data_IF_167319641822
#
_entry.id   IF_167319641822
#
_cell.length_a   1.000
_cell.length_b   1.000
_cell.length_c   1.000
_cell.angle_alpha   90.00
_cell.angle_beta   90.00
_cell.angle_gamma   90.00
#
_symmetry.space_group_name_H-M   'P 1'
#
loop_
_entity.id
_entity.type
_entity.pdbx_description
1 polymer ?
#
# COMPACT_ATOMS: atom_id res chain seq x y z
N UNK A 1 15.11 -4.09 -10.39
CA UNK A 1 13.54 -3.92 -10.94
C UNK A 1 13.01 -5.08 -10.11
N UNK A 2 11.94 -4.31 -9.15
CA UNK A 2 11.42 -5.00 -8.99
C UNK A 2 9.87 -5.22 -10.02
N UNK A 3 9.39 -6.65 -9.87
CA UNK A 3 8.22 -7.10 -10.49
C UNK A 3 6.89 -7.16 -9.76
N UNK A 4 5.98 -6.05 -9.83
CA UNK A 4 4.49 -6.56 -9.20
C UNK A 4 3.65 -6.69 -10.38
N UNK A 5 3.05 -7.40 -10.59
CA UNK A 5 1.75 -7.20 -11.60
C UNK A 5 0.83 -6.91 -11.19
N UNK A 6 0.86 -5.48 -10.77
CA UNK A 6 -0.35 -5.25 -10.58
C UNK A 6 -0.31 -3.34 -10.74
N UNK A 7 -1.31 -2.70 -10.88
CA UNK A 7 -1.03 -1.34 -10.81
C UNK A 7 -0.66 -0.81 -9.27
N UNK A 8 -0.18 0.18 -9.17
CA UNK A 8 0.26 0.80 -8.44
C UNK A 8 -0.35 2.08 -8.01
N UNK A 9 -0.69 2.72 -7.10
CA UNK A 9 -1.61 3.52 -6.92
C UNK A 9 -1.07 4.73 -5.52
N UNK A 10 0.00 4.37 -4.98
CA UNK A 10 0.39 4.93 -3.50
C UNK A 10 1.55 4.37 -3.23
N UNK A 11 2.97 5.26 -3.05
CA UNK A 11 3.60 4.25 -2.02
C UNK A 11 4.11 5.09 -1.37
N UNK A 12 5.07 4.96 -0.44
CA UNK A 12 5.92 5.56 1.01
C UNK A 12 6.87 4.56 1.09
N UNK A 13 7.84 4.98 1.60
CA UNK A 13 9.27 4.66 1.75
C UNK A 13 9.71 5.15 3.40
N UNK A 14 10.11 4.54 4.13
CA UNK A 14 10.54 4.96 5.31
C UNK A 14 11.89 4.40 5.69
N UNK A 15 13.29 5.37 5.37
CA UNK A 15 15.02 4.79 5.20
C UNK A 15 15.29 3.95 6.24
N UNK A 16 14.89 4.93 7.80
CA UNK A 16 14.69 4.79 9.03
C UNK A 16 14.70 3.42 9.63
N UNK A 17 13.88 2.36 8.79
CA UNK A 17 12.90 1.49 8.82
C UNK A 17 13.34 -0.01 7.79
N UNK A 18 13.74 0.74 6.77
CA UNK A 18 13.74 0.14 5.45
C UNK A 18 13.10 -0.71 4.93
N UNK A 19 11.46 -0.19 5.56
CA UNK A 19 10.16 -0.46 4.67
C UNK A 19 9.84 0.51 3.14
N UNK A 20 9.17 -0.23 2.65
CA UNK A 20 8.83 0.20 1.38
C UNK A 20 7.34 -0.31 1.37
N UNK A 21 6.68 0.76 1.11
CA UNK A 21 4.50 0.30 1.47
C UNK A 21 4.46 0.88 -0.10
N UNK A 22 3.90 -0.09 -0.61
CA UNK A 22 3.00 0.06 -1.94
C UNK A 22 0.85 0.46 -1.57
N UNK A 23 0.37 0.97 -2.59
CA UNK A 23 -0.83 0.56 -2.29
C UNK A 23 -1.04 -0.22 -3.93
N UNK A 24 -1.64 -1.33 -4.30
CA UNK A 24 -1.33 -1.82 -5.68
C UNK A 24 -3.07 -2.66 -5.70
N UNK A 25 -3.87 -2.39 -6.90
CA UNK A 25 -4.85 -3.20 -7.21
C UNK A 25 -4.81 -4.42 -8.65
N UNK A 26 -5.63 -5.43 -8.75
CA UNK A 26 -5.47 -6.13 -9.26
C UNK A 26 -6.61 -5.59 -10.78
N UNK A 27 -6.74 -6.79 -11.88
CA UNK A 27 -7.77 -6.81 -12.94
C UNK A 27 -9.28 -6.79 -12.37
N UNK A 28 -9.26 -7.37 -11.16
CA UNK A 28 -10.71 -7.23 -10.10
C UNK A 28 -11.66 -6.00 -9.50
N UNK A 29 -10.30 -5.61 -9.50
CA UNK A 29 -10.56 -4.27 -8.42
C UNK A 29 -9.74 -4.60 -6.82
N UNK A 30 -9.91 -5.37 -6.45
CA UNK A 30 -9.32 -5.69 -5.26
C UNK A 30 -7.58 -5.01 -5.11
N UNK A 31 -7.97 -4.59 -4.19
CA UNK A 31 -6.92 -3.80 -3.48
C UNK A 31 -5.79 -4.18 -2.30
N UNK A 32 -4.56 -3.62 -2.50
CA UNK A 32 -3.13 -4.80 -1.30
C UNK A 32 -2.66 -3.60 -0.90
N UNK A 33 -1.97 -3.92 0.02
CA UNK A 33 -0.81 -3.38 0.32
C UNK A 33 0.52 -4.12 0.44
N UNK A 34 1.62 -4.20 -0.05
CA UNK A 34 2.59 -4.32 -0.23
C UNK A 34 3.41 -4.04 0.28
N UNK A 35 4.01 -4.69 0.80
CA UNK A 35 5.44 -4.65 2.12
C UNK A 35 6.72 -5.14 1.75
N UNK A 36 7.70 -4.38 1.28
CA UNK A 36 9.20 -4.77 0.84
C UNK A 36 9.92 -4.18 2.42
N UNK A 37 10.23 -5.44 3.67
CA UNK A 37 10.83 -5.26 4.62
C UNK A 37 12.54 -5.15 4.05
N UNK A 38 13.19 -4.58 4.48
CA UNK A 38 14.66 -4.49 4.36
C UNK A 38 15.01 -4.16 3.33
N UNK A 39 14.44 -3.42 2.25
CA UNK A 39 14.19 -2.90 1.16
C UNK A 39 15.72 -2.48 0.51
N UNK A 40 16.12 -3.43 -0.83
CA UNK A 40 17.18 -2.93 -1.36
C UNK A 40 16.81 -2.75 -2.80
N UNK A 41 17.08 -1.41 -3.38
CA UNK A 41 17.11 -1.79 -4.51
C UNK A 41 17.76 -2.00 -6.01
N UNK A 42 18.81 -2.95 -5.32
CA UNK A 42 20.03 -2.85 -5.88
C UNK A 42 19.79 -4.53 -5.60
N UNK A 43 18.93 -5.31 -5.45
CA UNK A 43 18.97 -6.92 -5.09
C UNK A 43 17.11 -7.14 -5.15
N UNK A 44 16.68 -8.20 -5.52
CA UNK A 44 15.86 -8.44 -5.95
C UNK A 44 14.94 -8.88 -4.26
N UNK A 45 14.05 -8.26 -4.42
CA UNK A 45 13.22 -8.32 -2.81
C UNK A 45 12.34 -9.18 -2.69
N UNK A 46 12.04 -9.58 -1.01
CA UNK A 46 10.62 -10.15 -0.64
C UNK A 46 10.00 -9.16 -0.57
N UNK A 47 8.83 -9.74 -0.72
CA UNK A 47 7.79 -8.72 -0.11
C UNK A 47 6.18 -9.53 0.24
N UNK A 48 5.29 -8.93 1.51
CA UNK A 48 4.32 -9.58 1.89
C UNK A 48 3.10 -8.73 1.53
N UNK A 49 2.10 -9.17 0.48
CA UNK A 49 0.96 -8.74 0.21
C UNK A 49 -0.58 -9.19 0.78
N UNK A 50 -0.80 -8.12 1.51
CA UNK A 50 -2.22 -7.77 2.54
C UNK A 50 -3.59 -7.15 1.54
N UNK A 51 -4.62 -7.90 1.60
CA UNK A 51 -5.60 -7.61 0.64
C UNK A 51 -5.83 -6.23 1.72
N UNK A 52 -6.82 -4.99 1.15
CA UNK A 52 -7.41 -4.29 1.98
C UNK A 52 -9.07 -4.62 1.42
N UNK A 53 -9.51 -5.06 3.20
CA UNK A 53 -10.93 -5.26 3.52
C UNK A 53 -11.79 -4.35 3.05
N UNK A 54 -11.61 -3.15 2.37
CA UNK A 54 -12.40 -1.86 1.84
C UNK A 54 -13.03 -2.14 0.28
N UNK A 55 -14.08 -2.28 0.19
CA UNK A 55 -14.60 -2.72 -1.39
C UNK A 55 -14.87 -0.58 -1.52
N UNK A 56 -15.09 -0.28 -2.96
CA UNK A 56 -15.73 0.46 -3.57
C UNK A 56 -15.26 1.63 -3.33
N UNK A 57 -14.10 1.90 -2.64
CA UNK A 57 -13.24 3.33 -2.36
C UNK A 57 -11.77 3.49 -3.39
N UNK A 58 -11.39 4.24 -3.79
CA UNK A 58 -9.96 4.00 -4.62
C UNK A 58 -9.13 4.55 -3.45
N UNK A 59 -7.84 3.42 -3.30
CA UNK A 59 -6.89 4.14 -2.32
C UNK A 59 -6.04 4.88 -3.30
N UNK A 60 -5.27 5.80 -2.61
CA UNK A 60 -4.89 6.66 -3.27
C UNK A 60 -3.33 7.16 -3.11
N UNK A 61 -3.53 7.06 -1.40
CA UNK A 61 -2.12 6.89 -0.89
C UNK A 61 -2.08 6.53 0.17
N UNK A 62 -0.59 6.53 0.51
CA UNK A 62 -0.17 5.55 1.95
C UNK A 62 0.94 6.08 2.68
N UNK A 63 0.93 6.39 3.88
CA UNK A 63 1.66 6.72 4.51
C UNK A 63 2.49 5.56 5.96
N UNK A 64 3.68 5.59 5.86
CA UNK A 64 4.09 3.98 6.79
C UNK A 64 3.87 5.22 8.36
N UNK A 65 3.78 4.42 9.15
CA UNK A 65 3.35 4.88 10.87
C UNK A 65 4.29 4.63 11.81
N UNK A 66 4.44 3.01 11.31
CA UNK A 66 5.38 2.42 11.52
C UNK A 66 5.20 0.79 11.28
N UNK A 67 6.17 -0.66 11.21
CA UNK A 67 6.78 -1.74 10.83
C UNK A 67 5.13 -1.71 10.49
N UNK A 68 4.12 -1.80 11.15
CA UNK A 68 2.65 -2.74 10.95
C UNK A 68 1.57 -1.46 10.91
N UNK A 69 1.81 -0.79 10.90
CA UNK A 69 0.82 0.26 11.02
C UNK A 69 0.60 1.67 10.30
N UNK A 70 -0.28 1.80 9.32
CA UNK A 70 -0.30 2.68 8.00
C UNK A 70 -1.70 3.60 7.82
N UNK A 71 -1.04 5.12 7.59
CA UNK A 71 -2.38 5.63 7.06
C UNK A 71 -2.84 5.64 5.72
N UNK A 72 -4.24 5.59 5.07
CA UNK A 72 -4.08 5.37 3.79
C UNK A 72 -5.43 6.22 3.75
N UNK A 73 -5.47 6.95 2.64
CA UNK A 73 -6.00 7.88 2.15
C UNK A 73 -7.25 7.32 1.20
N UNK A 74 -8.59 7.46 0.97
CA UNK A 74 -8.97 7.12 -0.56
C UNK A 74 -9.84 8.31 -0.70
N UNK A 75 -10.45 8.42 -2.10
CA UNK A 75 -11.17 8.80 -2.16
C UNK A 75 -12.65 8.06 -3.01
N UNK A 76 -13.89 8.34 -2.20
CA UNK A 76 -15.55 7.95 -2.50
C UNK A 76 -15.55 8.75 -3.81
N UNK A 77 -15.92 7.39 -4.59
CA UNK A 77 -16.63 8.00 -5.84
C UNK A 77 -17.89 8.81 -5.70
N UNK A 78 -18.65 8.20 -4.63
CA UNK A 78 -20.20 8.94 -4.50
C UNK A 78 -20.19 9.88 -4.20
N UNK A 79 -19.22 10.45 -2.85
CA UNK A 79 -19.50 11.53 -2.34
C UNK A 79 -18.87 12.85 -2.34
N UNK A 80 -17.76 12.41 -2.94
CA UNK A 80 -16.37 12.99 -3.25
C UNK A 80 -15.53 13.41 -1.88
N UNK A 81 -15.87 13.12 -1.11
CA UNK A 81 -15.29 13.19 0.37
C UNK A 81 -13.84 12.20 0.39
N UNK A 82 -12.57 13.00 0.93
CA UNK A 82 -11.50 11.94 1.06
C UNK A 82 -11.76 10.96 2.56
N UNK A 83 -11.25 10.11 2.58
CA UNK A 83 -11.93 9.29 3.94
C UNK A 83 -9.85 9.14 4.80
N UNK A 84 -9.83 9.02 5.71
CA UNK A 84 -8.78 8.39 6.40
C UNK A 84 -8.49 7.04 6.94
N UNK A 85 -7.95 6.34 6.28
CA UNK A 85 -8.03 4.92 7.11
C UNK A 85 -6.79 4.81 7.78
N UNK A 86 -6.66 3.95 8.86
CA UNK A 86 -5.82 3.35 10.02
C UNK A 86 -5.64 1.87 9.51
N UNK A 87 -4.54 1.30 9.11
CA UNK A 87 -4.74 -0.19 8.56
C UNK A 87 -3.39 -0.35 9.25
N UNK A 88 -3.26 -2.21 10.16
CA UNK A 88 -2.64 -2.68 10.77
C UNK A 88 -2.95 -4.12 10.38
N UNK A 89 -1.16 -4.31 9.73
CA UNK A 89 -1.05 -5.98 9.57
C UNK A 89 -0.56 -6.58 10.29
N UNK A 90 -0.85 -7.70 10.38
CA UNK A 90 -0.14 -8.68 11.44
C UNK A 90 0.51 -9.79 11.06
#
# INVERSE_FOLDING_TARGET
TFNVNALITGADYNSSIGLLALISYDSDGNQYIILFRDFDPLKANRFDKFKIPIDKSQMESIKIINETEFWITSEDEGSGHPTLFKIVVR
#
